data_IF_202374729687
#
_entry.id   IF_202374729687
#
_cell.length_a   1.000
_cell.length_b   1.000
_cell.length_c   1.000
_cell.angle_alpha   90.00
_cell.angle_beta   90.00
_cell.angle_gamma   90.00
#
_symmetry.space_group_name_H-M   'P 1'
#
loop_
_entity.id
_entity.type
_entity.pdbx_description
1 polymer ?
#
# COMPACT_ATOMS: atom_id res chain seq x y z
N UNK A 1 -4.48 -17.14 -25.57
CA UNK A 1 -3.71 -16.71 -24.82
C UNK A 1 -4.68 -15.22 -23.77
N UNK A 2 -5.43 -15.74 -22.78
CA UNK A 2 -6.24 -14.40 -22.12
C UNK A 2 -5.31 -13.92 -21.61
N UNK A 3 -4.83 -12.74 -22.44
CA UNK A 3 -4.01 -11.56 -22.10
C UNK A 3 -4.37 -10.53 -20.70
N UNK A 4 -4.48 -11.02 -19.59
CA UNK A 4 -4.74 -10.37 -18.57
C UNK A 4 -3.16 -9.76 -17.90
N UNK A 5 -3.19 -8.51 -18.63
CA UNK A 5 -1.72 -7.61 -18.68
C UNK A 5 -1.42 -7.16 -16.91
N UNK A 6 -0.44 -8.18 -16.72
CA UNK A 6 0.07 -7.87 -15.36
C UNK A 6 -0.16 -7.23 -14.24
N UNK A 7 0.04 -5.42 -15.16
CA UNK A 7 0.13 -4.03 -14.54
C UNK A 7 -1.35 -4.13 -14.06
N UNK A 8 -2.57 -5.10 -14.31
CA UNK A 8 -3.90 -4.34 -13.86
C UNK A 8 -3.81 -4.71 -12.33
N UNK A 9 -3.49 -6.07 -11.36
CA UNK A 9 -3.44 -6.28 -10.10
C UNK A 9 -3.37 -4.95 -9.74
N UNK A 10 -1.89 -4.20 -9.53
CA UNK A 10 -1.31 -3.08 -8.66
C UNK A 10 -2.70 -1.85 -9.24
N UNK A 11 -3.02 -1.95 -10.20
CA UNK A 11 -3.93 -0.59 -10.47
C UNK A 11 -5.15 -0.65 -10.05
N UNK A 12 -5.50 -2.54 -9.84
CA UNK A 12 -7.12 -2.37 -9.20
C UNK A 12 -7.11 -2.11 -7.78
N UNK A 13 -5.92 -2.57 -7.35
CA UNK A 13 -5.94 -2.23 -5.98
C UNK A 13 -5.88 -0.78 -5.08
N UNK A 14 -5.12 -0.02 -6.49
CA UNK A 14 -4.84 1.50 -6.29
C UNK A 14 -6.46 2.13 -6.32
N UNK A 15 -7.24 1.93 -7.52
CA UNK A 15 -8.70 1.92 -7.67
C UNK A 15 -9.51 2.02 -6.41
N UNK A 16 -9.59 0.48 -5.88
CA UNK A 16 -9.92 0.15 -4.65
C UNK A 16 -9.96 1.11 -3.95
N UNK A 17 -8.51 0.77 -3.29
CA UNK A 17 -8.19 1.84 -2.30
C UNK A 17 -8.49 2.88 -2.51
N UNK A 18 -8.56 3.83 -3.83
CA UNK A 18 -8.77 5.24 -4.03
C UNK A 18 -9.94 5.57 -3.93
N UNK A 19 -10.95 4.61 -4.38
CA UNK A 19 -12.81 4.64 -4.27
C UNK A 19 -13.09 4.25 -2.35
N UNK A 20 -12.63 3.51 -1.64
CA UNK A 20 -12.78 3.50 -0.44
C UNK A 20 -12.60 4.68 0.35
N UNK A 21 -11.19 5.40 0.06
CA UNK A 21 -10.73 6.72 0.90
C UNK A 21 -12.05 7.76 -0.02
N UNK A 22 -11.93 7.55 -0.87
CA UNK A 22 -12.74 9.06 -1.70
C UNK A 22 -14.29 8.74 -1.14
N UNK A 23 -15.26 7.68 -1.29
CA UNK A 23 -16.55 7.41 -0.49
C UNK A 23 -16.46 7.81 0.76
N UNK A 24 -16.02 7.43 1.74
CA UNK A 24 -15.24 7.83 3.10
C UNK A 24 -15.51 9.35 3.41
N UNK A 25 -14.50 9.90 2.50
CA UNK A 25 -14.33 11.34 2.71
C UNK A 25 -15.56 11.98 1.75
N UNK A 26 -16.10 11.45 1.13
CA UNK A 26 -17.29 12.34 0.53
C UNK A 26 -18.60 12.58 1.14
N UNK A 27 -18.82 11.21 2.03
CA UNK A 27 -19.66 10.78 2.96
C UNK A 27 -19.75 11.79 3.93
N UNK A 28 -18.61 12.23 4.77
CA UNK A 28 -18.22 12.98 5.67
C UNK A 28 -18.33 14.61 5.43
N UNK A 29 -18.09 14.65 4.60
CA UNK A 29 -18.37 16.21 3.25
C UNK A 29 -19.98 16.51 3.25
N UNK A 30 -20.62 15.17 2.46
CA UNK A 30 -22.14 15.61 2.23
C UNK A 30 -23.02 15.87 4.20
N UNK A 31 -22.61 15.29 4.80
CA UNK A 31 -22.71 15.29 5.82
C UNK A 31 -22.70 16.93 6.83
N UNK A 32 -21.76 17.19 5.87
CA UNK A 32 -21.88 18.87 6.54
C UNK A 32 -20.60 18.98 7.37
N UNK A 33 -19.63 17.73 7.64
CA UNK A 33 -18.10 17.48 7.92
C UNK A 33 -18.44 17.62 9.82
N UNK A 34 -19.29 16.73 10.07
CA UNK A 34 -19.59 16.61 11.73
C UNK A 34 -18.21 16.26 12.45
N UNK A 35 -18.18 17.21 13.77
CA UNK A 35 -17.27 16.57 14.85
C UNK A 35 -17.60 15.19 14.64
N UNK A 36 -16.70 14.08 15.01
CA UNK A 36 -16.43 12.92 15.00
C UNK A 36 -16.28 12.44 16.44
N UNK A 37 -16.49 11.29 17.00
CA UNK A 37 -16.31 10.48 18.00
C UNK A 37 -15.15 10.16 18.02
N UNK A 38 -13.87 10.41 19.07
CA UNK A 38 -12.44 10.63 18.99
C UNK A 38 -11.33 11.71 18.20
N UNK A 39 -12.35 12.59 18.00
CA UNK A 39 -11.16 14.23 18.28
C UNK A 39 -11.02 14.39 18.66
N UNK A 40 -9.44 14.89 18.94
CA UNK A 40 -8.87 15.68 20.41
C UNK A 40 -9.65 16.82 19.94
N UNK A 41 -9.51 17.64 20.82
CA UNK A 41 -9.89 19.06 21.40
C UNK A 41 -9.73 20.20 20.62
N UNK A 42 -9.00 20.01 19.69
CA UNK A 42 -7.97 20.74 19.13
C UNK A 42 -8.18 20.35 17.43
N UNK A 43 -8.71 19.60 16.92
CA UNK A 43 -8.77 18.54 15.78
C UNK A 43 -10.23 19.58 14.90
N UNK A 44 -9.78 20.03 13.67
CA UNK A 44 -10.73 20.68 12.99
C UNK A 44 -10.96 19.66 11.61
N UNK A 45 -9.98 19.02 11.47
CA UNK A 45 -10.66 17.95 9.99
C UNK A 45 -10.11 16.61 10.91
N UNK A 46 -11.29 15.91 10.03
CA UNK A 46 -11.23 14.58 10.65
C UNK A 46 -10.06 13.83 9.92
N UNK A 47 -9.47 12.53 10.47
CA UNK A 47 -8.39 11.73 9.88
C UNK A 47 -9.31 10.82 9.52
N UNK A 48 -9.40 10.19 7.77
CA UNK A 48 -10.23 9.14 7.30
C UNK A 48 -10.30 7.88 8.36
N UNK A 49 -9.38 7.70 9.31
CA UNK A 49 -9.40 6.79 10.09
C UNK A 49 -10.34 7.15 11.16
N UNK A 50 -11.23 8.50 11.70
CA UNK A 50 -11.73 9.11 12.17
C UNK A 50 -13.62 8.36 11.86
N UNK A 51 -13.38 8.86 10.27
CA UNK A 51 -14.51 8.47 9.69
C UNK A 51 -14.75 6.98 9.75
N UNK A 52 -13.77 6.33 9.11
CA UNK A 52 -14.05 4.98 9.30
C UNK A 52 -14.30 4.19 10.54
N UNK A 53 -14.41 4.56 11.60
CA UNK A 53 -14.63 4.85 12.97
C UNK A 53 -16.26 4.59 13.33
N UNK A 54 -16.93 5.38 12.14
CA UNK A 54 -18.52 5.16 12.57
C UNK A 54 -18.91 4.36 11.22
N UNK A 55 -20.53 4.27 11.49
CA UNK A 55 -21.24 3.58 10.05
C UNK A 55 -20.32 3.43 8.84
N UNK A 56 -19.34 3.79 8.60
CA UNK A 56 -18.49 3.44 7.89
C UNK A 56 -17.58 2.31 7.99
N UNK A 57 -17.27 1.72 9.39
CA UNK A 57 -16.26 0.77 9.26
C UNK A 57 -16.36 -0.38 8.89
N UNK A 58 -17.92 -1.12 8.33
CA UNK A 58 -17.25 -1.59 7.27
C UNK A 58 -16.74 -1.74 5.66
N UNK A 59 -17.15 -0.64 5.22
CA UNK A 59 -16.70 -0.28 4.03
C UNK A 59 -15.14 -0.34 4.07
N UNK A 60 -14.51 0.80 5.01
CA UNK A 60 -13.15 0.85 5.66
C UNK A 60 -12.79 -0.62 5.54
N UNK A 61 -13.08 -1.43 6.21
CA UNK A 61 -12.81 -3.13 6.71
C UNK A 61 -12.57 -3.60 5.44
N UNK A 62 -13.85 -3.98 4.55
CA UNK A 62 -14.00 -4.06 3.35
C UNK A 62 -13.04 -3.96 1.67
N UNK A 63 -12.98 -2.66 1.75
CA UNK A 63 -12.27 -1.70 1.15
C UNK A 63 -10.89 -2.19 1.77
N UNK A 64 -10.03 -1.87 2.71
CA UNK A 64 -8.72 -2.72 3.04
C UNK A 64 -8.31 -3.83 2.54
N UNK A 65 -9.38 -5.08 2.92
CA UNK A 65 -9.11 -6.24 2.69
C UNK A 65 -8.66 -6.51 1.17
N UNK A 66 -10.23 -6.34 0.17
CA UNK A 66 -10.13 -5.94 -1.44
C UNK A 66 -8.54 -5.42 -1.42
N UNK A 67 -8.27 -4.24 -1.43
CA UNK A 67 -7.01 -3.87 -1.82
C UNK A 67 -5.60 -4.58 -1.45
N UNK A 68 -5.68 -4.90 -0.16
CA UNK A 68 -3.97 -5.15 0.21
C UNK A 68 -4.20 -6.78 -0.15
N UNK A 69 -5.17 -7.70 -0.29
CA UNK A 69 -5.32 -8.82 -1.07
C UNK A 69 -4.35 -9.08 -2.34
N UNK A 70 -5.42 -8.35 -3.32
CA UNK A 70 -5.04 -8.03 -4.82
C UNK A 70 -3.73 -7.09 -4.74
N UNK A 71 -3.21 -6.18 -3.70
CA UNK A 71 -1.70 -5.84 -3.70
C UNK A 71 -1.28 -7.08 -3.25
N UNK A 72 -0.81 -7.42 -2.55
CA UNK A 72 -0.02 -8.38 -2.15
C UNK A 72 -0.09 -9.94 -3.25
N UNK A 73 -1.03 -10.09 -4.17
CA UNK A 73 -1.27 -10.75 -5.53
C UNK A 73 -0.09 -10.69 -6.41
N UNK A 74 0.26 -8.56 -6.50
CA UNK A 74 0.52 -8.43 -7.50
C UNK A 74 2.31 -9.01 -7.05
N UNK A 75 2.54 -8.78 -5.61
CA UNK A 75 4.23 -9.50 -6.20
C UNK A 75 4.36 -10.84 -6.02
N UNK A 76 2.90 -11.45 -5.46
CA UNK A 76 3.32 -13.28 -5.97
C UNK A 76 3.38 -13.50 -7.43
N UNK A 77 2.81 -12.43 -7.62
CA UNK A 77 2.25 -12.66 -9.44
C UNK A 77 4.11 -12.36 -10.03
N UNK A 78 4.06 -11.35 -9.75
CA UNK A 78 5.37 -10.65 -9.86
C UNK A 78 6.98 -12.26 -9.67
N UNK A 79 6.57 -12.65 -8.77
CA UNK A 79 7.69 -14.06 -8.28
C UNK A 79 7.30 -14.77 -9.39
N UNK A 80 6.16 -15.28 -8.99
CA UNK A 80 5.46 -16.40 -10.44
C UNK A 80 5.75 -16.16 -11.92
N UNK A 81 6.31 -14.89 -12.18
CA UNK A 81 6.38 -14.73 -13.87
C UNK A 81 7.60 -14.86 -13.83
N UNK A 82 8.12 -14.29 -13.01
CA UNK A 82 9.77 -14.23 -13.14
C UNK A 82 10.03 -15.82 -13.19
N UNK A 83 10.10 -16.46 -12.61
CA UNK A 83 9.97 -17.89 -12.35
C UNK A 83 9.93 -18.57 -14.01
N UNK A 84 8.50 -17.85 -14.41
CA UNK A 84 8.07 -18.75 -15.73
C UNK A 84 9.10 -17.98 -17.15
N UNK A 85 10.26 -17.35 -16.42
CA UNK A 85 10.85 -16.48 -17.52
C UNK A 85 9.81 -15.24 -18.41
N UNK A 86 8.63 -14.77 -17.92
CA UNK A 86 8.10 -13.94 -18.83
C UNK A 86 8.56 -12.34 -17.78
N UNK A 87 8.97 -12.53 -16.62
CA UNK A 87 9.84 -11.14 -16.89
C UNK A 87 11.58 -11.54 -16.60
N UNK A 88 12.07 -10.40 -16.13
CA UNK A 88 13.98 -11.05 -16.17
C UNK A 88 13.99 -11.89 -14.99
N UNK A 89 14.86 -12.81 -15.17
CA UNK A 89 14.67 -13.63 -13.92
C UNK A 89 15.92 -13.11 -13.15
N UNK A 90 15.83 -13.87 -12.14
CA UNK A 90 16.35 -13.61 -10.74
C UNK A 90 17.79 -14.50 -11.10
N UNK A 91 18.84 -13.65 -11.34
CA UNK A 91 20.11 -13.92 -11.87
C UNK A 91 20.79 -14.59 -10.49
N UNK A 92 20.72 -14.32 -9.20
CA UNK A 92 21.63 -14.16 -8.23
C UNK A 92 20.75 -14.93 -7.10
N UNK A 93 21.35 -15.44 -5.87
CA UNK A 93 20.78 -16.01 -4.60
C UNK A 93 19.72 -14.35 -3.83
N UNK A 94 20.64 -13.60 -3.95
CA UNK A 94 20.52 -12.59 -3.03
C UNK A 94 19.32 -11.47 -3.51
N UNK A 95 18.78 -11.70 -5.15
CA UNK A 95 17.52 -11.46 -5.30
C UNK A 95 16.59 -12.04 -4.64
N UNK A 96 16.77 -13.65 -4.93
CA UNK A 96 15.47 -14.69 -4.62
C UNK A 96 15.67 -13.92 -3.59
N UNK A 97 16.16 -14.01 -2.09
CA UNK A 97 16.22 -13.41 -0.81
C UNK A 97 15.67 -11.94 -0.59
N UNK A 98 15.87 -11.03 -1.45
CA UNK A 98 15.17 -9.57 -1.30
C UNK A 98 13.96 -9.86 -1.59
N UNK A 99 13.12 -10.85 -2.88
CA UNK A 99 11.65 -10.68 -3.04
C UNK A 99 11.20 -11.48 -2.45
N UNK A 100 11.96 -12.44 -1.62
CA UNK A 100 11.02 -13.21 -0.74
C UNK A 100 10.49 -12.02 0.34
N UNK A 101 11.80 -11.26 1.18
CA UNK A 101 11.62 -10.74 2.42
C UNK A 101 10.27 -9.35 1.79
N UNK A 102 10.53 -8.88 0.55
CA UNK A 102 9.21 -7.73 -0.03
C UNK A 102 8.11 -8.41 0.29
N UNK A 103 7.89 -9.71 -0.01
CA UNK A 103 6.84 -10.28 -0.09
C UNK A 103 6.26 -10.29 1.48
N UNK A 104 7.34 -11.09 2.17
CA UNK A 104 6.72 -11.13 3.88
C UNK A 104 6.94 -9.42 4.71
N UNK A 105 6.96 -8.71 3.97
CA UNK A 105 6.90 -7.21 4.91
C UNK A 105 5.64 -6.53 4.16
N UNK A 106 5.47 -6.73 2.92
CA UNK A 106 4.13 -6.96 2.09
C UNK A 106 2.77 -7.05 2.86
N UNK A 107 3.17 -8.68 3.34
CA UNK A 107 2.40 -9.45 4.05
C UNK A 107 1.70 -8.72 5.37
N UNK A 108 2.98 -8.17 6.06
CA UNK A 108 2.84 -7.54 7.76
C UNK A 108 2.38 -6.29 7.77
N UNK A 109 2.56 -5.85 6.36
CA UNK A 109 2.27 -4.40 6.04
C UNK A 109 0.47 -4.56 6.06
N UNK A 110 0.18 -5.19 5.23
CA UNK A 110 -1.29 -5.74 4.54
C UNK A 110 -2.29 -6.08 6.29
N UNK A 111 -1.36 -7.00 6.91
CA UNK A 111 -2.22 -7.63 8.42
C UNK A 111 -2.56 -6.31 9.09
N UNK A 112 -1.31 -5.43 9.24
CA UNK A 112 -1.15 -4.15 9.93
C UNK A 112 -2.54 -3.30 9.69
N UNK A 113 -2.89 -3.02 8.22
CA UNK A 113 -3.75 -1.93 7.40
C UNK A 113 -5.40 -2.74 8.01
N UNK A 114 -5.59 -4.50 7.71
CA UNK A 114 -6.63 -4.78 8.44
C UNK A 114 -7.20 -4.60 9.81
N UNK A 115 -5.35 -4.61 10.39
CA UNK A 115 -6.37 -4.78 12.04
C UNK A 115 -6.01 -3.28 12.61
N UNK A 116 -5.90 -2.16 11.57
CA UNK A 116 -6.08 -1.36 11.98
C UNK A 116 -7.34 -0.25 11.72
N UNK A 117 -8.20 -1.24 11.17
CA UNK A 117 -9.46 -1.01 10.49
C UNK A 117 -10.76 -1.49 11.30
N UNK A 118 -10.52 -3.00 11.68
CA UNK A 118 -11.00 -3.30 12.85
C UNK A 118 -10.62 -2.57 14.60
N UNK A 119 -9.41 -2.41 15.08
CA UNK A 119 -9.27 -1.77 15.83
C UNK A 119 -9.12 -0.07 16.04
N UNK A 120 -10.47 0.09 15.55
CA UNK A 120 -10.69 1.79 15.64
C UNK A 120 -10.38 2.97 16.48
N UNK A 121 -10.31 3.84 16.08
CA UNK A 121 -10.07 5.26 16.67
C UNK A 121 -10.26 5.31 18.26
N UNK A 122 -11.76 4.94 18.67
CA UNK A 122 -12.74 5.50 19.59
C UNK A 122 -12.70 3.97 20.49
N UNK A 123 -12.20 2.81 20.05
CA UNK A 123 -12.42 1.73 21.20
C UNK A 123 -10.88 1.44 21.71
N UNK A 124 -10.16 1.37 20.35
CA UNK A 124 -8.53 0.80 20.83
C UNK A 124 -7.87 1.68 19.85
N UNK A 125 -7.12 2.90 20.38
CA UNK A 125 -6.90 4.37 19.82
C UNK A 125 -5.57 3.30 19.89
N UNK A 126 -5.03 3.29 20.73
CA UNK A 126 -3.28 2.91 21.14
C UNK A 126 -2.88 1.63 20.59
N UNK A 127 -4.00 0.21 20.21
CA UNK A 127 -4.06 -0.20 19.18
C UNK A 127 -3.79 -0.15 17.69
N UNK A 128 -4.97 0.99 17.62
CA UNK A 128 -4.68 1.75 16.30
C UNK A 128 -3.54 2.37 15.88
N UNK A 129 -2.88 3.09 16.56
CA UNK A 129 -1.75 3.61 16.30
C UNK A 129 -0.66 2.98 15.95
N UNK A 130 -0.65 1.29 16.68
CA UNK A 130 1.11 0.62 16.53
C UNK A 130 0.45 -0.14 15.79
N UNK A 131 -0.41 -0.92 15.00
CA UNK A 131 -1.18 -1.28 13.91
C UNK A 131 -1.16 -0.10 12.80
N UNK A 132 -1.07 1.13 12.48
CA UNK A 132 -0.23 2.09 11.37
C UNK A 132 0.44 2.38 11.43
N UNK A 133 1.66 2.11 12.55
CA UNK A 133 3.06 2.22 12.39
C UNK A 133 3.19 0.98 11.92
N UNK A 134 2.78 -0.37 12.44
CA UNK A 134 3.63 -1.54 11.15
C UNK A 134 2.95 -1.80 9.83
N UNK A 135 1.56 -1.12 9.71
CA UNK A 135 0.71 -0.86 8.10
C UNK A 135 2.24 -0.42 7.37
N UNK A 136 2.65 0.99 7.97
CA UNK A 136 3.73 1.68 7.26
C UNK A 136 4.90 1.61 7.20
N UNK A 137 5.72 0.55 8.37
CA UNK A 137 6.73 0.32 7.95
C UNK A 137 6.79 -1.03 7.83
N UNK A 138 5.57 -1.28 7.65
CA UNK A 138 5.50 -2.78 6.69
C UNK A 138 6.19 -3.02 4.98
N UNK A 139 5.13 -1.85 4.74
CA UNK A 139 5.27 -1.20 3.50
C UNK A 139 6.48 -0.62 2.82
N UNK A 140 6.89 0.49 3.51
CA UNK A 140 8.68 1.17 3.20
C UNK A 140 9.31 0.26 3.36
N UNK A 141 9.18 -0.73 4.21
CA UNK A 141 10.39 -1.86 4.33
C UNK A 141 10.44 -2.90 3.07
N UNK A 142 9.14 -3.32 2.41
CA UNK A 142 9.37 -3.94 1.53
C UNK A 142 8.88 -3.36 -0.14
N UNK A 143 9.04 -2.04 0.21
CA UNK A 143 8.93 -0.99 -0.83
C UNK A 143 11.21 -1.04 -1.27
N UNK A 144 11.27 -0.69 0.11
CA UNK A 144 13.24 -0.75 -0.26
C UNK A 144 13.62 -2.03 -0.74
N UNK A 145 13.13 -3.01 -0.18
CA UNK A 145 13.61 -4.34 -0.97
C UNK A 145 13.58 -5.12 -2.53
N UNK A 146 12.34 -4.23 -2.79
CA UNK A 146 11.61 -4.68 -4.17
C UNK A 146 12.87 -3.57 -4.94
N UNK A 147 13.05 -2.07 -4.84
CA UNK A 147 13.76 -1.19 -5.04
C UNK A 147 15.27 -1.95 -4.83
N UNK A 148 15.60 -2.13 -4.35
CA UNK A 148 17.04 -2.92 -4.31
C UNK A 148 17.12 -4.00 -5.01
N UNK A 149 16.30 -4.97 -5.10
CA UNK A 149 16.06 -6.02 -6.24
C UNK A 149 16.27 -5.54 -7.89
N UNK A 150 15.20 -4.17 -7.72
CA UNK A 150 14.97 -3.88 -9.23
C UNK A 150 16.23 -3.23 -10.16
N UNK A 151 16.89 -2.29 -8.56
CA UNK A 151 18.27 -1.35 -8.73
C UNK A 151 19.30 -2.76 -8.98
N UNK A 152 19.29 -3.89 -8.70
CA UNK A 152 20.53 -5.21 -8.87
C UNK A 152 20.24 -5.98 -10.35
N UNK A 153 18.75 -5.84 -10.39
CA UNK A 153 18.51 -6.36 -11.83
C UNK A 153 18.92 -5.68 -12.75
N UNK A 154 18.79 -4.03 -12.92
CA UNK A 154 18.93 -3.04 -13.52
C UNK A 154 19.92 -2.91 -14.16
N UNK A 155 21.20 -3.17 -12.99
CA UNK A 155 22.49 -3.52 -13.16
C UNK A 155 23.25 -4.42 -14.29
N UNK A 156 22.44 -5.59 -14.02
CA UNK A 156 22.98 -6.46 -15.27
C UNK A 156 21.95 -6.84 -16.53
N UNK A 157 20.97 -6.09 -16.49
CA UNK A 157 20.29 -6.00 -17.66
C UNK A 157 20.31 -4.40 -18.42
N UNK A 158 21.06 -3.78 -18.66
CA UNK A 158 21.65 -2.06 -19.06
C UNK A 158 20.55 -2.18 -19.90
N UNK A 159 20.10 -2.99 -20.93
CA UNK A 159 19.49 -2.15 -22.03
C UNK A 159 18.35 -1.87 -22.62
N UNK A 160 17.14 -2.04 -21.23
CA UNK A 160 16.20 -1.76 -20.87
C UNK A 160 16.03 -0.52 -20.37
N UNK A 161 15.92 0.87 -21.37
CA UNK A 161 15.67 1.88 -20.63
C UNK A 161 14.35 2.36 -19.84
N UNK A 162 13.08 1.28 -20.42
CA UNK A 162 11.93 1.32 -19.45
C UNK A 162 12.48 1.22 -17.91
N UNK A 163 12.91 -0.01 -17.73
CA UNK A 163 13.29 -0.13 -15.84
C UNK A 163 13.52 1.09 -15.41
N UNK A 164 14.44 1.83 -15.87
CA UNK A 164 15.10 3.13 -15.09
C UNK A 164 13.63 4.37 -15.10
N UNK A 165 12.91 4.46 -16.12
CA UNK A 165 12.15 5.02 -16.07
C UNK A 165 11.17 4.70 -15.42
N UNK A 166 10.60 3.26 -15.06
CA UNK A 166 10.24 2.83 -13.53
C UNK A 166 10.46 3.65 -12.63
N UNK A 167 12.32 3.14 -12.04
CA UNK A 167 12.57 3.53 -10.90
C UNK A 167 12.27 4.77 -10.91
N UNK A 168 12.73 6.17 -11.41
CA UNK A 168 12.76 7.69 -11.22
C UNK A 168 11.06 7.68 -11.38
N UNK A 169 9.89 7.03 -11.61
CA UNK A 169 8.65 7.54 -11.46
C UNK A 169 8.52 7.08 -9.88
N UNK A 170 8.90 5.59 -9.21
CA UNK A 170 8.15 5.12 -8.12
C UNK A 170 9.16 5.91 -7.00
N UNK A 171 10.31 6.74 -7.03
CA UNK A 171 11.90 7.37 -6.25
C UNK A 171 10.91 8.77 -6.43
N UNK A 172 10.26 9.51 -7.59
CA UNK A 172 9.35 10.72 -7.39
C UNK A 172 8.43 10.87 -6.57
N UNK A 173 7.54 9.35 -6.77
CA UNK A 173 6.36 9.07 -6.06
C UNK A 173 6.96 9.03 -4.50
N UNK A 174 7.83 8.53 -4.10
CA UNK A 174 8.13 8.33 -2.81
C UNK A 174 8.57 10.09 -2.05
N UNK A 175 9.37 10.59 -2.78
CA UNK A 175 9.62 12.13 -2.44
C UNK A 175 8.42 13.29 -2.22
N UNK A 176 7.38 12.86 -3.29
CA UNK A 176 6.15 13.65 -3.33
C UNK A 176 5.83 13.47 -2.31
N UNK A 177 5.20 11.93 -1.75
CA UNK A 177 4.98 11.35 -0.22
C UNK A 177 5.32 12.01 0.60
N UNK A 178 6.59 12.13 0.95
CA UNK A 178 7.30 12.52 2.03
C UNK A 178 6.97 14.10 2.10
N UNK A 179 7.31 14.77 1.01
CA UNK A 179 6.72 16.34 0.96
C UNK A 179 5.75 16.75 1.44
N UNK A 180 4.55 15.76 1.18
CA UNK A 180 3.35 15.86 1.40
C UNK A 180 3.54 15.64 3.21
N UNK A 181 3.89 14.40 3.40
CA UNK A 181 3.85 14.22 4.97
C UNK A 181 4.46 15.33 6.10
N UNK A 182 5.85 15.82 5.21
CA UNK A 182 6.21 16.63 6.08
C UNK A 182 5.59 18.23 5.94
N UNK A 183 4.44 18.67 5.15
CA UNK A 183 3.72 19.78 4.32
C UNK A 183 3.07 20.26 5.01
N UNK A 184 2.19 19.43 5.60
CA UNK A 184 0.36 18.56 6.71
C UNK A 184 0.65 19.18 8.09
#
# INVERSE_FOLDING_TARGET
MFGISYWILPLFAACVWFATLLAMLLVWVTEGSPHLPGFHTTQRIAYISDIGATNLKPLFIAGSAVTVVVFDLTFISERWLRHKGRLAHNTSRAQKILTVFSIIFAIIGALGLILLTIFDTVHYPNVHDAMLVVFIAGYIISAIFVCAEYQRLGIHFRQYRVLRASFWIKLAFIFVEIALVIGI
#
